data_IF_709646607570
#
_entry.id   IF_709646607570
#
_cell.length_a   1.000
_cell.length_b   1.000
_cell.length_c   1.000
_cell.angle_alpha   90.00
_cell.angle_beta   90.00
_cell.angle_gamma   90.00
#
_symmetry.space_group_name_H-M   'P 1'
#
loop_
_entity.id
_entity.type
_entity.pdbx_description
1 polymer ?
#
# COMPACT_ATOMS: atom_id res chain seq x y z
N UNK A 1 4.06 -0.78 -9.24
CA UNK A 1 4.72 0.06 -10.03
C UNK A 1 6.44 -0.40 -10.48
N UNK A 2 6.67 -0.44 -11.38
CA UNK A 2 8.04 -0.96 -11.61
C UNK A 2 9.24 -0.20 -11.22
N UNK A 3 10.18 -0.96 -10.31
CA UNK A 3 11.39 -0.16 -9.40
C UNK A 3 12.47 -1.10 -9.84
N UNK A 4 13.02 -0.35 -11.18
CA UNK A 4 14.81 -0.84 -11.56
C UNK A 4 15.52 0.28 -10.15
N UNK A 5 16.24 -0.42 -9.28
CA UNK A 5 16.84 -0.04 -8.75
C UNK A 5 18.28 0.04 -9.48
N UNK A 6 18.79 0.05 -10.51
CA UNK A 6 19.72 0.18 -10.95
C UNK A 6 19.95 1.81 -11.98
N UNK A 7 18.24 1.91 -12.60
CA UNK A 7 18.59 2.79 -13.41
C UNK A 7 18.02 4.04 -12.37
N UNK A 8 16.87 3.60 -11.43
CA UNK A 8 16.93 4.68 -10.29
C UNK A 8 17.96 4.98 -9.30
N UNK A 9 19.05 4.25 -9.70
CA UNK A 9 20.42 4.72 -8.60
C UNK A 9 20.08 4.54 -6.84
N UNK A 10 19.36 3.54 -6.84
CA UNK A 10 19.11 3.13 -5.26
C UNK A 10 20.24 1.95 -4.77
N UNK A 11 20.78 2.62 -3.74
CA UNK A 11 21.52 2.03 -3.04
C UNK A 11 21.55 0.90 -2.17
N UNK A 12 19.70 1.36 -1.27
CA UNK A 12 19.68 0.48 0.00
C UNK A 12 17.78 0.34 -0.65
N UNK A 13 17.26 -0.38 -0.74
CA UNK A 13 15.56 -0.20 -0.95
C UNK A 13 15.00 -1.32 -0.08
N UNK A 14 14.48 -0.68 1.15
CA UNK A 14 13.76 -1.48 2.17
C UNK A 14 11.95 -1.83 1.44
N UNK A 15 11.61 -3.14 1.41
CA UNK A 15 10.25 -3.01 1.27
C UNK A 15 9.46 -4.08 2.09
N UNK A 16 7.70 -4.29 2.35
CA UNK A 16 7.03 -5.20 2.83
C UNK A 16 6.53 -6.14 2.11
N UNK A 17 6.38 -7.42 2.34
CA UNK A 17 6.01 -8.44 1.77
C UNK A 17 4.44 -8.56 1.77
N UNK A 18 3.52 -7.80 2.77
CA UNK A 18 2.70 -8.14 2.81
C UNK A 18 1.11 -7.04 2.26
N UNK A 19 1.70 -6.22 1.08
CA UNK A 19 0.98 -5.36 0.45
C UNK A 19 1.00 -5.79 -1.52
N UNK A 20 1.64 -4.84 -1.73
CA UNK A 20 1.65 -5.39 -3.26
C UNK A 20 2.64 -6.92 -3.68
N UNK A 21 3.01 -7.04 -2.96
CA UNK A 21 3.48 -8.47 -3.13
C UNK A 21 2.96 -9.22 -3.15
N UNK A 22 1.90 -9.39 -2.53
CA UNK A 22 0.85 -10.77 -2.42
C UNK A 22 1.37 -11.58 -1.12
N UNK A 23 2.88 -11.17 -0.39
CA UNK A 23 3.34 -11.97 1.23
C UNK A 23 2.51 -11.86 1.68
N UNK A 24 2.33 -12.81 2.80
CA UNK A 24 2.08 -13.03 4.62
C UNK A 24 2.55 -11.54 5.31
N UNK A 25 2.21 -11.46 5.88
CA UNK A 25 2.45 -10.23 7.23
C UNK A 25 3.29 -10.81 7.81
N UNK A 26 4.30 -9.52 8.69
CA UNK A 26 5.54 -10.26 9.02
C UNK A 26 6.52 -10.56 7.86
N UNK A 27 6.87 -10.33 6.78
CA UNK A 27 7.70 -10.65 5.22
C UNK A 27 8.02 -9.02 4.99
N UNK A 28 9.00 -8.84 4.57
CA UNK A 28 9.78 -8.28 3.68
C UNK A 28 11.24 -8.46 3.50
N UNK A 29 11.80 -7.45 3.21
CA UNK A 29 13.24 -7.78 2.50
C UNK A 29 13.64 -6.34 2.49
N UNK A 30 15.22 -6.49 1.98
CA UNK A 30 16.13 -5.47 1.79
C UNK A 30 17.24 -5.68 1.04
N UNK A 31 17.15 -4.72 -0.34
CA UNK A 31 18.09 -4.60 -1.90
C UNK A 31 19.40 -4.17 -0.72
N UNK A 32 20.73 -4.48 -1.18
CA UNK A 32 21.51 -3.62 -0.46
C UNK A 32 22.71 -4.02 -2.09
N UNK A 33 22.61 -3.03 -2.77
CA UNK A 33 23.64 -2.60 -4.05
C UNK A 33 25.35 -2.56 -3.55
N UNK A 34 25.82 -2.73 -4.68
CA UNK A 34 27.61 -2.65 -4.74
C UNK A 34 27.88 -1.55 -4.08
N UNK A 35 28.84 -1.99 -3.22
CA UNK A 35 29.92 -0.78 -2.23
C UNK A 35 28.85 0.05 -1.41
N UNK A 36 27.56 -0.78 -0.89
CA UNK A 36 26.68 0.20 0.23
C UNK A 36 27.22 -1.02 1.33
N UNK A 37 27.62 0.09 2.58
CA UNK A 37 27.75 -0.62 3.70
C UNK A 37 26.67 -0.71 4.95
N UNK A 38 26.03 -1.49 5.21
CA UNK A 38 24.93 -1.87 6.37
C UNK A 38 25.71 -2.22 7.37
N UNK A 39 25.30 -1.80 8.67
CA UNK A 39 25.47 -2.52 10.16
C UNK A 39 24.69 -3.24 10.61
N UNK A 40 24.82 -4.58 11.03
CA UNK A 40 23.32 -4.74 11.64
C UNK A 40 22.97 -4.14 12.82
N UNK A 41 21.60 -4.23 12.85
CA UNK A 41 20.54 -3.61 13.99
C UNK A 41 20.97 -4.28 15.25
N UNK A 42 20.49 -5.88 14.69
CA UNK A 42 20.30 -7.16 15.88
C UNK A 42 21.38 -8.14 15.56
N UNK A 43 21.76 -8.48 16.42
CA UNK A 43 22.78 -9.65 16.70
C UNK A 43 22.11 -10.62 17.17
N UNK A 44 22.19 -11.88 16.87
CA UNK A 44 22.02 -13.37 17.04
C UNK A 44 22.37 -14.64 16.74
N UNK A 45 21.72 -15.78 17.28
CA UNK A 45 22.21 -16.64 16.35
C UNK A 45 21.43 -16.70 15.17
N UNK A 46 22.55 -17.45 13.88
CA UNK A 46 22.27 -17.10 12.69
C UNK A 46 22.11 -18.48 12.18
N UNK A 47 22.21 -19.82 12.92
CA UNK A 47 21.85 -21.34 13.06
C UNK A 47 23.07 -21.85 11.65
N UNK A 48 24.10 -20.42 11.65
CA UNK A 48 25.62 -21.00 10.87
C UNK A 48 26.59 -20.56 11.69
N UNK A 49 28.06 -21.10 11.98
CA UNK A 49 29.10 -19.95 12.28
C UNK A 49 28.60 -20.37 14.11
N UNK A 50 28.00 -21.22 14.49
CA UNK A 50 27.92 -21.35 16.15
C UNK A 50 28.58 -21.17 16.82
N UNK A 51 29.95 -20.79 16.90
CA UNK A 51 31.44 -20.96 17.47
C UNK A 51 31.91 -19.08 17.51
N UNK A 52 31.16 -18.09 16.24
CA UNK A 52 31.27 -17.24 16.37
C UNK A 52 30.99 -16.24 17.41
N UNK A 53 31.81 -15.24 18.07
CA UNK A 53 31.38 -14.56 19.02
C UNK A 53 30.73 -13.66 18.38
N UNK A 54 30.65 -13.10 17.60
CA UNK A 54 30.24 -12.00 16.66
C UNK A 54 29.16 -12.09 15.55
N UNK A 55 28.40 -11.42 15.04
CA UNK A 55 27.89 -11.45 14.22
C UNK A 55 28.60 -11.72 12.74
N UNK A 56 28.19 -12.82 11.58
CA UNK A 56 29.04 -12.85 10.25
C UNK A 56 29.18 -11.66 9.64
N UNK A 57 30.40 -11.60 8.58
CA UNK A 57 30.38 -10.49 8.27
C UNK A 57 29.69 -10.89 6.43
N UNK A 58 29.35 -11.88 5.96
CA UNK A 58 28.68 -12.88 5.14
C UNK A 58 26.79 -12.23 5.33
N UNK A 59 26.77 -11.46 3.53
CA UNK A 59 25.48 -11.34 3.29
C UNK A 59 24.34 -13.01 3.12
N UNK A 60 23.37 -13.41 3.28
CA UNK A 60 22.54 -12.57 4.10
C UNK A 60 22.55 -12.20 5.58
N UNK A 61 23.38 -13.15 6.18
CA UNK A 61 23.64 -13.64 7.45
C UNK A 61 24.29 -12.59 8.28
N UNK A 62 24.75 -11.42 8.41
CA UNK A 62 25.07 -10.53 8.12
C UNK A 62 24.02 -9.56 8.86
N UNK A 63 23.09 -9.41 8.40
CA UNK A 63 21.97 -8.28 8.71
C UNK A 63 20.55 -9.62 9.46
N UNK A 64 20.82 -10.61 9.02
CA UNK A 64 19.52 -11.79 10.02
C UNK A 64 20.09 -12.48 11.43
N UNK A 65 19.15 -12.14 11.62
CA UNK A 65 19.41 -12.27 13.61
C UNK A 65 18.25 -13.60 14.09
N UNK A 66 18.21 -14.41 14.45
CA UNK A 66 17.27 -15.54 15.29
C UNK A 66 17.01 -16.46 13.66
N UNK A 67 15.90 -17.47 14.12
CA UNK A 67 15.49 -18.13 13.46
C UNK A 67 14.24 -17.34 12.36
N UNK A 68 14.79 -17.73 11.02
CA UNK A 68 14.27 -17.29 9.85
C UNK A 68 12.29 -17.18 9.83
N UNK A 69 11.65 -16.71 9.25
CA UNK A 69 10.22 -16.72 9.07
C UNK A 69 9.93 -17.18 7.68
N UNK A 70 10.33 -18.54 7.77
CA UNK A 70 10.51 -19.48 6.72
C UNK A 70 9.29 -19.80 5.91
N UNK A 71 7.92 -20.09 6.66
CA UNK A 71 6.70 -19.63 6.56
C UNK A 71 6.44 -18.61 5.51
N UNK A 72 6.20 -17.42 6.56
CA UNK A 72 6.23 -16.68 5.45
C UNK A 72 6.95 -16.18 4.36
N UNK A 73 8.05 -16.53 4.29
CA UNK A 73 9.49 -16.62 3.37
C UNK A 73 8.96 -17.10 2.00
N UNK A 74 8.47 -18.40 1.95
CA UNK A 74 7.61 -19.42 1.51
C UNK A 74 6.24 -19.17 0.90
N UNK A 75 5.87 -18.22 1.98
CA UNK A 75 4.33 -17.31 1.24
C UNK A 75 4.53 -15.96 0.71
N UNK A 76 5.64 -15.30 0.62
CA UNK A 76 6.01 -14.43 -0.10
C UNK A 76 6.62 -14.81 -1.54
N UNK A 77 6.95 -15.82 -1.26
CA UNK A 77 7.94 -16.52 -2.86
C UNK A 77 6.19 -16.49 -3.56
N UNK A 78 5.17 -17.59 -3.07
CA UNK A 78 4.05 -17.57 -3.78
C UNK A 78 3.65 -16.17 -4.31
N UNK A 79 3.54 -15.40 -3.78
CA UNK A 79 3.33 -14.34 -4.06
C UNK A 79 3.95 -13.57 -4.89
N UNK A 80 5.03 -13.50 -4.83
CA UNK A 80 5.77 -12.86 -6.08
C UNK A 80 6.22 -14.00 -7.48
N UNK A 81 5.82 -14.76 -7.33
CA UNK A 81 5.67 -15.58 -8.47
C UNK A 81 4.19 -15.52 -9.25
N UNK A 82 3.05 -15.61 -8.24
CA UNK A 82 1.88 -14.97 -9.16
C UNK A 82 1.99 -13.66 -9.41
N UNK A 83 3.03 -12.54 -9.39
CA UNK A 83 3.24 -11.82 -10.04
C UNK A 83 3.74 -11.56 -11.24
N UNK A 84 5.18 -12.48 -11.10
CA UNK A 84 5.59 -12.78 -12.06
C UNK A 84 5.23 -13.19 -13.42
N UNK A 85 4.13 -14.27 -13.31
CA UNK A 85 2.93 -14.86 -14.08
C UNK A 85 1.95 -13.80 -14.87
N UNK A 86 1.62 -12.77 -13.86
CA UNK A 86 0.93 -11.93 -14.35
C UNK A 86 1.31 -10.46 -14.99
N UNK A 87 2.73 -10.45 -14.36
CA UNK A 87 3.32 -9.00 -14.60
C UNK A 87 3.07 -8.12 -13.73
N UNK A 88 3.67 -7.15 -12.91
CA UNK A 88 4.08 -5.79 -12.68
C UNK A 88 3.38 -5.01 -13.60
N UNK A 89 3.45 -5.04 -14.92
CA UNK A 89 2.46 -4.36 -16.10
C UNK A 89 1.23 -4.29 -15.97
N UNK A 90 0.60 -5.73 -16.21
CA UNK A 90 -0.85 -5.82 -16.11
C UNK A 90 -1.38 -5.30 -15.09
N UNK A 91 -0.67 -5.80 -13.64
CA UNK A 91 -1.01 -5.68 -12.47
C UNK A 91 -1.76 -3.82 -12.61
N UNK A 92 -0.76 -3.05 -12.84
CA UNK A 92 -0.68 -1.54 -12.58
C UNK A 92 -1.60 -1.29 -13.52
N UNK A 93 -1.77 -1.67 -14.67
CA UNK A 93 -2.59 -0.77 -15.49
C UNK A 93 -3.86 -1.33 -15.35
N UNK A 94 -4.31 -2.36 -14.59
CA UNK A 94 -6.16 -2.61 -14.10
C UNK A 94 -6.31 -2.10 -13.36
N UNK A 95 -5.34 -2.34 -12.09
CA UNK A 95 -5.46 -1.53 -10.91
C UNK A 95 -5.71 0.31 -11.11
N UNK A 96 -4.53 0.59 -12.07
CA UNK A 96 -5.08 1.94 -12.41
C UNK A 96 -6.15 2.72 -13.18
N UNK A 97 -6.94 1.39 -14.48
CA UNK A 97 -7.77 1.30 -14.73
C UNK A 97 -9.12 1.63 -13.96
N UNK A 98 -9.27 0.96 -12.73
CA UNK A 98 -10.24 0.88 -11.79
C UNK A 98 -10.46 2.57 -10.84
N UNK A 99 -8.67 2.92 -10.64
CA UNK A 99 -8.82 3.79 -9.93
C UNK A 99 -9.88 5.04 -10.66
N UNK A 100 -8.99 5.24 -12.11
CA UNK A 100 -9.60 6.07 -13.04
C UNK A 100 -10.99 5.97 -13.11
N UNK A 101 -11.74 4.73 -13.34
CA UNK A 101 -13.28 4.91 -13.62
C UNK A 101 -13.38 5.26 -12.07
N UNK A 102 -13.56 5.02 -11.05
CA UNK A 102 -13.87 5.30 -9.80
C UNK A 102 -13.65 7.23 -9.86
N UNK A 103 -12.80 7.81 -10.12
CA UNK A 103 -12.37 8.80 -10.09
C UNK A 103 -13.28 9.91 -11.01
N UNK A 104 -13.47 9.62 -12.41
CA UNK A 104 -14.19 10.20 -13.26
C UNK A 104 -15.82 9.97 -13.01
N UNK A 105 -16.13 9.43 -12.10
CA UNK A 105 -17.48 9.67 -11.24
C UNK A 105 -17.47 10.57 -10.10
N UNK A 106 -16.31 10.22 -9.53
CA UNK A 106 -16.56 11.07 -8.19
C UNK A 106 -16.07 12.19 -8.09
N UNK A 107 -15.17 12.86 -8.72
CA UNK A 107 -15.19 13.98 -8.93
C UNK A 107 -15.87 15.20 -9.23
N UNK A 108 -17.40 14.53 -9.81
CA UNK A 108 -18.79 15.67 -10.19
C UNK A 108 -19.24 15.57 -9.37
N UNK A 109 -19.14 14.82 -8.28
CA UNK A 109 -20.27 14.79 -6.66
C UNK A 109 -19.62 16.08 -6.05
N UNK A 110 -20.64 17.12 -5.62
CA UNK A 110 -20.61 18.12 -4.97
C UNK A 110 -20.23 17.83 -3.31
N UNK A 111 -19.62 18.32 -2.54
CA UNK A 111 -19.21 18.11 -1.35
C UNK A 111 -18.34 16.89 -0.95
N UNK A 112 -17.78 16.48 -2.52
CA UNK A 112 -16.76 15.36 -2.48
C UNK A 112 -15.50 16.09 -2.47
N UNK A 113 -14.38 16.04 -1.84
CA UNK A 113 -12.77 16.64 -2.43
C UNK A 113 -12.19 14.96 -2.08
N UNK A 114 -11.86 15.61 -3.54
CA UNK A 114 -10.27 14.20 -3.71
C UNK A 114 -8.88 14.97 -3.26
N UNK A 115 -8.17 14.21 -2.88
CA UNK A 115 -7.03 14.28 -2.81
C UNK A 115 -5.98 13.96 -3.96
N UNK A 116 -4.34 15.01 -4.19
CA UNK A 116 -3.67 14.34 -4.90
C UNK A 116 -3.63 14.95 -5.96
N UNK A 117 -2.46 14.49 -6.90
CA UNK A 117 -2.16 14.82 -8.19
C UNK A 117 -2.75 13.70 -9.15
N UNK A 118 -4.19 13.87 -9.77
CA UNK A 118 -4.07 12.53 -10.91
C UNK A 118 -4.09 12.45 -12.02
N UNK A 119 -3.42 13.70 -12.68
CA UNK A 119 -2.93 14.20 -13.63
C UNK A 119 -1.55 13.21 -13.97
N UNK A 120 -0.73 12.98 -12.97
CA UNK A 120 0.49 11.52 -13.11
C UNK A 120 0.23 10.64 -13.08
N UNK A 121 0.84 10.03 -14.26
CA UNK A 121 0.50 8.60 -14.65
C UNK A 121 1.21 7.82 -14.31
N UNK A 122 2.29 8.12 -13.00
CA UNK A 122 2.54 7.40 -12.34
C UNK A 122 2.33 6.98 -10.63
N UNK A 123 1.14 7.39 -10.66
CA UNK A 123 0.56 6.85 -9.33
C UNK A 123 0.48 6.05 -8.73
N UNK A 124 0.27 5.74 -7.37
CA UNK A 124 -0.57 4.39 -7.05
C UNK A 124 -2.05 4.18 -7.26
N UNK A 125 -2.70 3.44 -7.29
CA UNK A 125 -3.57 3.50 -7.34
C UNK A 125 -4.91 3.11 -6.28
N UNK A 126 -4.64 4.12 -5.28
CA UNK A 126 -5.08 5.13 -4.04
C UNK A 126 -5.41 6.28 -4.32
N UNK A 127 -6.95 6.22 -3.97
CA UNK A 127 -7.72 7.80 -3.75
C UNK A 127 -8.20 7.99 -2.38
N UNK A 128 -8.00 8.76 -2.15
CA UNK A 128 -7.79 9.56 -0.77
C UNK A 128 -9.29 10.72 -0.75
N UNK A 129 -10.42 10.52 -0.33
CA UNK A 129 -11.22 11.64 -0.27
C UNK A 129 -12.20 12.15 1.01
N UNK A 130 -12.65 13.15 1.06
CA UNK A 130 -13.66 13.62 2.12
C UNK A 130 -14.83 14.10 1.98
N UNK A 131 -15.95 13.67 2.54
CA UNK A 131 -17.05 14.07 2.12
C UNK A 131 -17.46 15.57 3.36
N UNK A 132 -17.79 16.71 2.94
CA UNK A 132 -17.97 17.70 3.64
C UNK A 132 -18.84 17.67 4.81
N UNK A 133 -17.89 18.37 5.86
CA UNK A 133 -19.09 18.07 7.41
C UNK A 133 -18.70 16.39 7.95
N UNK A 134 -18.25 16.03 6.98
CA UNK A 134 -17.98 14.23 8.05
C UNK A 134 -17.37 13.66 8.31
N UNK A 135 -17.19 13.20 9.58
CA UNK A 135 -16.14 12.48 9.54
C UNK A 135 -15.38 11.29 8.76
N UNK A 136 -14.60 11.04 9.00
CA UNK A 136 -13.66 9.96 7.88
C UNK A 136 -14.04 8.95 8.40
N UNK A 137 -14.26 8.31 9.73
CA UNK A 137 -14.63 7.31 9.98
C UNK A 137 -16.07 6.92 9.93
N UNK A 138 -16.84 7.67 10.50
CA UNK A 138 -18.19 7.21 9.88
C UNK A 138 -18.84 6.94 8.66
N UNK A 139 -17.90 7.59 7.44
CA UNK A 139 -17.75 7.59 6.13
C UNK A 139 -17.92 6.09 5.99
N UNK A 140 -16.18 5.83 6.34
CA UNK A 140 -16.03 3.78 6.17
C UNK A 140 -17.10 3.80 6.80
N UNK A 141 -17.91 3.40 8.12
CA UNK A 141 -19.12 2.80 8.89
C UNK A 141 -20.07 2.90 7.90
N UNK A 142 -20.58 4.07 7.77
CA UNK A 142 -21.81 3.66 6.32
C UNK A 142 -21.31 2.89 4.99
N UNK A 143 -20.10 3.07 4.80
CA UNK A 143 -19.63 2.11 3.56
C UNK A 143 -19.68 0.67 4.00
N UNK A 144 -19.04 0.46 5.42
CA UNK A 144 -19.00 -1.03 5.23
C UNK A 144 -20.52 -1.88 6.01
N UNK A 145 -21.11 -0.91 6.29
CA UNK A 145 -22.39 -1.38 6.78
C UNK A 145 -23.70 -1.55 6.58
N UNK A 146 -23.62 -0.68 4.47
CA UNK A 146 -24.77 -0.63 3.95
C UNK A 146 -24.17 -0.64 2.78
N UNK A 147 -22.94 -0.84 2.59
CA UNK A 147 -22.74 -1.22 0.89
C UNK A 147 -21.28 -2.43 1.02
N UNK A 148 -21.40 -2.90 2.13
CA UNK A 148 -20.10 -3.81 2.35
C UNK A 148 -18.87 -3.50 1.47
N UNK A 149 -18.48 -2.21 1.98
CA UNK A 149 -17.47 -1.80 1.30
C UNK A 149 -16.47 -1.48 2.20
N UNK A 150 -15.33 -2.50 2.21
CA UNK A 150 -14.45 -1.88 3.40
C UNK A 150 -13.17 -1.04 2.80
N UNK A 151 -13.34 0.32 3.54
CA UNK A 151 -12.09 1.11 3.24
C UNK A 151 -11.20 1.24 4.62
N UNK A 152 -9.94 2.40 4.20
CA UNK A 152 -9.48 3.04 5.70
C UNK A 152 -9.80 4.50 5.40
N UNK A 153 -10.07 5.08 6.92
CA UNK A 153 -10.72 6.07 7.46
C UNK A 153 -9.28 6.40 8.25
N UNK A 154 -9.20 7.40 8.36
CA UNK A 154 -8.43 8.07 9.54
C UNK A 154 -6.88 8.89 8.99
N UNK A 155 -5.79 8.25 9.59
CA UNK A 155 -4.82 9.48 9.22
C UNK A 155 -3.27 8.49 8.41
N UNK A 156 -3.89 7.10 7.54
CA UNK A 156 -3.07 6.66 6.79
C UNK A 156 -1.64 5.71 6.73
N UNK A 157 -1.14 6.33 8.37
CA UNK A 157 0.12 5.99 8.66
C UNK A 157 1.14 7.62 8.14
N UNK A 158 0.09 8.46 7.32
CA UNK A 158 0.62 9.42 7.00
C UNK A 158 0.68 10.96 7.67
N UNK A 159 1.10 11.09 8.83
CA UNK A 159 0.49 12.40 9.36
C UNK A 159 0.92 14.09 8.87
N UNK A 160 1.98 13.68 8.05
CA UNK A 160 2.73 14.76 7.46
C UNK A 160 1.77 15.09 6.42
N UNK A 161 1.37 14.65 5.60
CA UNK A 161 0.20 14.50 4.43
C UNK A 161 -1.01 15.04 4.95
N UNK A 162 -1.32 14.91 6.10
CA UNK A 162 -2.56 15.42 6.85
C UNK A 162 -2.56 16.38 7.54
N UNK A 163 -1.09 17.15 7.82
CA UNK A 163 -0.59 18.09 8.30
C UNK A 163 -0.80 19.01 6.85
N UNK A 164 -0.23 18.96 6.12
CA UNK A 164 -0.29 19.21 4.53
C UNK A 164 -1.48 20.30 4.07
N UNK A 165 -2.43 18.95 4.30
CA UNK A 165 -4.19 18.80 3.39
C UNK A 165 -4.75 19.49 4.28
N UNK A 166 -4.89 20.02 5.66
CA UNK A 166 -5.18 20.27 6.91
C UNK A 166 -6.14 19.29 7.14
N UNK A 167 -6.20 18.26 7.18
CA UNK A 167 -6.96 16.89 7.56
C UNK A 167 -6.53 15.90 9.15
N UNK A 168 -6.00 16.72 9.97
CA UNK A 168 -6.00 16.14 11.17
C UNK A 168 -7.00 15.63 11.56
N UNK A 169 -7.76 16.62 11.96
CA UNK A 169 -9.30 16.59 12.90
C UNK A 169 -9.78 15.30 12.17
N UNK A 170 -10.31 15.59 10.93
CA UNK A 170 -11.27 14.83 10.25
C UNK A 170 -10.60 13.37 9.30
N UNK A 171 -9.46 13.37 9.31
CA UNK A 171 -8.90 12.53 8.72
C UNK A 171 -8.91 12.48 7.56
N UNK A 172 -9.07 11.30 6.66
CA UNK A 172 -9.42 10.87 5.04
C UNK A 172 -9.87 9.41 4.63
N UNK A 173 -10.81 9.39 4.22
CA UNK A 173 -11.27 7.89 3.39
C UNK A 173 -10.89 7.52 2.43
N UNK A 174 -9.90 6.80 2.60
CA UNK A 174 -8.95 6.08 1.21
C UNK A 174 -9.54 5.21 0.62
N UNK A 175 -9.87 4.94 -0.94
CA UNK A 175 -10.14 3.62 -1.41
C UNK A 175 -8.53 2.85 -2.06
N UNK A 176 -8.32 1.59 -1.67
CA UNK A 176 -7.21 1.25 -2.48
C UNK A 176 -7.34 0.22 -3.39
N UNK A 177 -7.19 0.51 -4.92
CA UNK A 177 -7.86 -0.85 -5.86
C UNK A 177 -6.94 -1.97 -6.12
N UNK A 178 -6.94 -2.88 -6.24
CA UNK A 178 -6.28 -4.44 -6.47
C UNK A 178 -6.30 -4.53 -7.46
N UNK A 179 -5.36 -5.68 -7.82
CA UNK A 179 -5.74 -6.29 -9.32
C UNK A 179 -7.14 -7.26 -9.43
N UNK A 180 -7.45 -7.99 -8.30
CA UNK A 180 -8.42 -8.90 -8.02
C UNK A 180 -9.93 -8.42 -8.10
N UNK A 181 -9.87 -6.82 -7.65
CA UNK A 181 -11.28 -6.33 -7.88
C UNK A 181 -11.52 -5.60 -9.36
N UNK A 182 -12.81 -5.76 -9.38
CA UNK A 182 -13.60 -5.62 -10.52
C UNK A 182 -14.15 -3.83 -11.07
N UNK A 183 -13.93 -3.48 -12.02
CA UNK A 183 -14.85 -2.43 -12.75
C UNK A 183 -16.05 -2.07 -11.85
N UNK A 184 -17.38 -3.28 -12.05
CA UNK A 184 -18.21 -3.34 -10.97
C UNK A 184 -18.01 -2.96 -9.53
N UNK A 185 -17.20 -3.50 -8.74
CA UNK A 185 -17.01 -3.16 -7.78
C UNK A 185 -16.26 -1.17 -7.40
N UNK A 186 -15.68 -0.62 -8.59
CA UNK A 186 -15.17 0.15 -8.09
C UNK A 186 -16.16 1.41 -8.47
N UNK A 187 -17.23 0.61 -9.84
CA UNK A 187 -18.19 2.50 -10.32
C UNK A 187 -19.00 1.87 -8.95
N UNK A 188 -19.56 0.89 -7.94
CA UNK A 188 -20.47 0.59 -7.18
C UNK A 188 -19.91 1.65 -5.52
N UNK A 189 -18.90 1.19 -5.78
CA UNK A 189 -17.99 1.99 -4.64
C UNK A 189 -18.30 4.16 -5.32
N UNK A 190 -18.01 4.06 -5.86
CA UNK A 190 -18.63 5.59 -6.23
C UNK A 190 -19.85 5.81 -6.72
N UNK A 191 -20.69 4.77 -6.47
CA UNK A 191 -21.95 5.76 -6.61
C UNK A 191 -22.59 5.29 -5.14
N UNK A 192 -21.97 4.44 -4.10
CA UNK A 192 -22.25 4.77 -2.43
C UNK A 192 -21.83 5.67 -2.18
N UNK A 193 -20.54 6.23 -2.89
CA UNK A 193 -19.65 7.93 -2.20
C UNK A 193 -21.28 9.09 -2.58
N UNK A 194 -21.96 8.72 -3.78
CA UNK A 194 -22.76 9.74 -4.32
C UNK A 194 -23.48 9.85 -3.38
N UNK A 195 -24.56 8.38 -3.23
CA UNK A 195 -25.65 8.35 -2.17
C UNK A 195 -25.50 9.01 -0.86
N UNK A 196 -24.28 8.50 -0.23
CA UNK A 196 -23.91 9.14 1.32
C UNK A 196 -23.84 10.74 1.14
N UNK A 197 -23.03 11.44 -0.01
CA UNK A 197 -22.62 12.90 -0.23
C UNK A 197 -24.42 13.49 -0.19
N UNK A 198 -25.06 12.90 -1.30
CA UNK A 198 -26.75 13.17 -1.38
C UNK A 198 -27.39 13.55 0.40
N UNK A 199 -27.30 12.46 1.19
CA UNK A 199 -28.23 12.28 2.13
C UNK A 199 -27.34 13.18 3.43
N UNK A 200 -25.88 13.47 3.66
CA UNK A 200 -25.17 14.51 4.69
C UNK A 200 -26.10 15.93 3.57
N UNK A 201 -26.09 16.61 2.52
CA UNK A 201 -26.38 17.42 2.12
C UNK A 201 -28.16 17.70 2.62
N UNK A 202 -28.86 17.09 2.59
CA UNK A 202 -30.17 16.59 3.10
C UNK A 202 -30.74 17.19 4.61
#
# INVERSE_FOLDING_TARGET
IPIDVKQMHINVLCFTGHKSLFGPQGTGGLYIGEGAEIKPLKSGGTGVHSFLKTQPEELPEHLEAGTLNGHGIAGLLAGVQEIQKITAEEIWKKERNLMECFVAKIKQIPNVKIYGDFSDKNRCPIVSLNIAGVDSSQVSEWLLEEYEIAVRSGAHCAPLMHQYFGTQKQGMVRFSFSYYNTEKEALTAAEAIREIAEEVEA
#
